data_IF_964591407236
#
_entry.id   IF_964591407236
#
_cell.length_a   1.000
_cell.length_b   1.000
_cell.length_c   1.000
_cell.angle_alpha   90.00
_cell.angle_beta   90.00
_cell.angle_gamma   90.00
#
_symmetry.space_group_name_H-M   'P 1'
#
loop_
_entity.id
_entity.type
_entity.pdbx_description
1 polymer ?
#
# COMPACT_ATOMS: atom_id res chain seq x y z
N UNK A 1 -41.03 -2.51 -27.05
CA UNK A 1 -40.78 -0.55 -27.31
C UNK A 1 -40.14 -0.53 -25.75
N UNK A 2 -40.75 -0.90 -24.92
CA UNK A 2 -40.51 -0.83 -23.19
C UNK A 2 -39.08 -1.28 -23.07
N UNK A 3 -38.25 -2.11 -23.68
CA UNK A 3 -37.59 -2.73 -23.19
C UNK A 3 -35.97 -1.60 -23.73
N UNK A 4 -36.49 -1.32 -24.49
CA UNK A 4 -35.20 0.29 -25.11
C UNK A 4 -35.43 0.92 -24.26
N UNK A 5 -36.36 1.45 -23.50
CA UNK A 5 -36.35 2.48 -22.79
C UNK A 5 -35.61 1.94 -21.12
N UNK A 6 -36.27 1.15 -20.82
CA UNK A 6 -35.00 0.34 -19.89
C UNK A 6 -33.47 -0.54 -19.74
N UNK A 7 -33.47 -0.05 -20.96
CA UNK A 7 -31.89 -0.08 -21.24
C UNK A 7 -31.63 0.53 -21.12
N UNK A 8 -31.89 2.09 -21.72
CA UNK A 8 -31.46 3.60 -21.63
C UNK A 8 -31.42 4.06 -20.09
N UNK A 9 -32.32 3.71 -19.38
CA UNK A 9 -32.49 3.89 -17.85
C UNK A 9 -31.46 3.07 -17.00
N UNK A 10 -30.92 2.40 -17.51
CA UNK A 10 -30.01 1.08 -16.65
C UNK A 10 -28.62 1.44 -17.62
N UNK A 11 -28.68 2.06 -19.22
CA UNK A 11 -27.39 2.78 -18.66
C UNK A 11 -26.86 3.91 -18.14
N UNK A 12 -28.06 5.09 -18.22
CA UNK A 12 -27.63 6.11 -17.21
C UNK A 12 -27.75 5.79 -15.89
N UNK A 13 -28.42 5.08 -15.69
CA UNK A 13 -27.91 4.41 -13.92
C UNK A 13 -26.85 3.98 -13.48
N UNK A 14 -25.99 3.12 -15.04
CA UNK A 14 -24.65 2.80 -14.56
C UNK A 14 -23.79 3.76 -14.70
N UNK A 15 -23.80 4.51 -15.38
CA UNK A 15 -23.18 6.11 -15.71
C UNK A 15 -23.10 6.98 -14.69
N UNK A 16 -24.05 6.54 -14.06
CA UNK A 16 -24.57 7.83 -12.67
C UNK A 16 -23.93 6.97 -11.11
N UNK A 17 -23.76 6.03 -11.40
CA UNK A 17 -23.64 4.78 -10.36
C UNK A 17 -21.53 5.16 -10.10
N UNK A 18 -21.43 5.01 -11.92
CA UNK A 18 -19.61 4.79 -12.15
C UNK A 18 -19.33 6.70 -11.30
N UNK A 19 -19.87 7.31 -11.82
CA UNK A 19 -19.36 8.81 -11.28
C UNK A 19 -19.19 8.79 -10.54
N UNK A 20 -20.24 8.54 -9.19
CA UNK A 20 -20.12 8.86 -7.74
C UNK A 20 -19.15 7.66 -7.20
N UNK A 21 -18.91 6.60 -7.23
CA UNK A 21 -17.80 5.67 -7.03
C UNK A 21 -16.59 6.15 -7.65
N UNK A 22 -16.39 6.16 -8.79
CA UNK A 22 -15.49 6.47 -9.54
C UNK A 22 -14.48 7.08 -8.74
N UNK A 23 -14.81 8.56 -8.65
CA UNK A 23 -14.07 9.69 -8.09
C UNK A 23 -13.32 9.71 -6.92
N UNK A 24 -14.58 8.60 -5.82
CA UNK A 24 -14.07 8.30 -4.53
C UNK A 24 -12.96 7.15 -4.98
N UNK A 25 -13.05 6.25 -5.94
CA UNK A 25 -11.99 4.84 -5.91
C UNK A 25 -10.87 6.08 -6.08
N UNK A 26 -10.82 6.68 -7.12
CA UNK A 26 -9.26 7.50 -7.75
C UNK A 26 -8.74 7.87 -6.65
N UNK A 27 -9.31 8.72 -5.80
CA UNK A 27 -9.12 9.41 -4.50
C UNK A 27 -8.08 8.79 -3.71
N UNK A 28 -8.81 7.47 -3.31
CA UNK A 28 -8.38 6.32 -2.71
C UNK A 28 -7.22 5.76 -3.60
N UNK A 29 -7.49 5.61 -4.62
CA UNK A 29 -6.01 4.90 -5.33
C UNK A 29 -4.68 5.89 -5.19
N UNK A 30 -4.99 7.06 -5.41
CA UNK A 30 -3.88 7.96 -5.68
C UNK A 30 -3.83 8.18 -4.07
N UNK A 31 -4.35 8.10 -3.20
CA UNK A 31 -3.43 8.07 -1.54
C UNK A 31 -2.90 7.03 -1.50
N UNK A 32 -3.22 5.90 -2.49
CA UNK A 32 -3.03 4.55 -2.26
C UNK A 32 -1.26 4.64 -2.70
N UNK A 33 -1.22 5.40 -3.82
CA UNK A 33 0.06 5.12 -4.45
C UNK A 33 1.06 6.35 -4.04
N UNK A 34 0.94 7.43 -3.46
CA UNK A 34 1.66 8.30 -2.89
C UNK A 34 2.22 7.46 -1.58
N UNK A 35 1.28 7.05 -0.97
CA UNK A 35 1.63 6.27 0.52
C UNK A 35 2.87 5.11 0.02
N UNK A 36 2.65 4.92 -0.99
CA UNK A 36 3.49 3.49 -1.69
C UNK A 36 4.70 4.27 -2.11
N UNK A 37 4.55 5.42 -2.61
CA UNK A 37 6.12 6.02 -3.11
C UNK A 37 6.78 6.34 -2.29
N UNK A 38 6.17 7.09 -1.07
CA UNK A 38 7.14 7.68 -0.04
C UNK A 38 7.41 6.60 1.45
N UNK A 39 6.38 5.46 1.29
CA UNK A 39 7.18 4.37 2.16
C UNK A 39 8.10 3.41 1.30
N UNK A 40 8.47 3.49 -0.20
CA UNK A 40 9.58 3.32 -1.24
C UNK A 40 11.10 3.67 -0.54
N UNK A 41 10.83 5.33 -0.81
CA UNK A 41 11.72 5.98 -0.88
C UNK A 41 12.47 6.17 0.64
N UNK A 42 11.50 6.56 2.03
CA UNK A 42 11.99 6.81 3.71
C UNK A 42 12.36 4.80 3.93
N UNK A 43 12.17 3.63 3.20
CA UNK A 43 11.69 2.51 3.74
C UNK A 43 13.71 2.63 4.30
N UNK A 44 14.13 2.56 3.38
CA UNK A 44 16.02 2.10 3.46
C UNK A 44 16.49 2.90 4.83
N UNK A 45 16.51 4.42 4.74
CA UNK A 45 16.52 5.49 5.92
C UNK A 45 15.99 5.24 7.45
N UNK A 46 14.57 4.35 7.04
CA UNK A 46 13.88 3.84 8.35
C UNK A 46 14.28 2.84 8.98
N UNK A 47 14.44 1.40 7.70
CA UNK A 47 15.28 0.56 8.25
C UNK A 47 16.45 0.47 9.42
N UNK A 48 17.54 1.22 9.69
CA UNK A 48 18.69 1.62 10.48
C UNK A 48 18.18 1.85 11.93
N UNK A 49 17.23 2.57 12.10
CA UNK A 49 16.37 3.36 12.98
C UNK A 49 15.47 2.39 13.63
N UNK A 50 14.79 1.34 12.92
CA UNK A 50 13.83 -0.30 13.74
C UNK A 50 15.15 -0.67 14.22
N UNK A 51 16.18 -1.03 13.66
CA UNK A 51 17.17 -2.47 14.27
C UNK A 51 17.79 -1.64 15.64
N UNK A 52 17.68 -0.70 15.53
CA UNK A 52 17.72 -0.60 16.91
C UNK A 52 17.20 -0.37 18.11
N UNK A 53 15.47 -0.29 17.89
CA UNK A 53 14.54 -0.55 18.49
C UNK A 53 14.32 -1.91 18.84
N UNK A 54 14.60 -2.65 17.70
CA UNK A 54 13.59 -4.10 17.69
C UNK A 54 14.80 -4.89 17.59
N UNK A 55 15.02 -5.97 18.44
CA UNK A 55 16.05 -6.92 17.73
C UNK A 55 15.56 -7.81 17.27
N UNK A 56 16.65 -8.55 16.18
CA UNK A 56 15.62 -9.32 14.77
C UNK A 56 15.70 -10.89 15.97
N UNK A 57 14.89 -11.66 15.79
CA UNK A 57 13.87 -12.14 16.63
C UNK A 57 14.64 -13.98 15.68
N UNK A 58 14.71 -13.75 14.56
CA UNK A 58 15.32 -14.96 13.82
C UNK A 58 16.19 -15.47 13.91
N UNK A 59 16.96 -16.87 14.69
CA UNK A 59 18.21 -17.43 14.64
C UNK A 59 19.04 -17.24 13.36
N UNK A 60 19.99 -16.82 13.21
CA UNK A 60 20.80 -16.91 12.08
C UNK A 60 21.12 -17.95 11.22
N UNK A 61 20.17 -19.16 11.58
CA UNK A 61 20.12 -20.56 10.84
C UNK A 61 18.91 -20.74 10.25
N UNK A 62 18.04 -19.56 9.76
CA UNK A 62 16.82 -19.93 8.84
C UNK A 62 17.66 -20.13 7.52
N UNK A 63 17.08 -21.59 6.81
CA UNK A 63 17.20 -22.00 5.55
C UNK A 63 16.81 -20.80 5.03
N UNK A 64 17.77 -20.13 4.20
CA UNK A 64 17.12 -19.16 2.79
C UNK A 64 17.62 -19.83 1.45
N UNK A 65 16.14 -19.11 0.66
CA UNK A 65 16.80 -19.77 -0.76
C UNK A 65 18.91 -19.38 -0.91
N UNK A 66 19.38 -20.51 -1.79
CA UNK A 66 20.46 -20.13 -2.17
C UNK A 66 20.40 -18.62 -2.80
N UNK A 67 19.69 -18.03 -3.65
CA UNK A 67 19.67 -16.95 -4.37
C UNK A 67 19.62 -15.59 -3.28
N UNK A 68 19.29 -15.78 -2.50
CA UNK A 68 19.24 -14.74 -1.04
C UNK A 68 20.80 -15.18 -0.01
N UNK A 69 21.47 -14.03 0.05
CA UNK A 69 22.29 -13.97 0.45
C UNK A 69 21.67 -13.84 2.10
N UNK A 70 22.30 -15.18 2.55
CA UNK A 70 21.67 -14.86 4.64
C UNK A 70 21.98 -13.95 5.63
N UNK A 71 23.37 -13.52 4.81
CA UNK A 71 23.68 -11.87 5.84
C UNK A 71 22.90 -10.64 4.96
N UNK A 72 22.22 -10.95 4.51
CA UNK A 72 20.98 -9.54 4.20
C UNK A 72 19.61 -9.49 4.55
N UNK A 73 19.67 -10.89 5.02
CA UNK A 73 18.00 -11.13 5.66
C UNK A 73 17.80 -10.49 6.37
N UNK A 74 18.48 -10.28 7.20
CA UNK A 74 18.21 -9.34 8.41
C UNK A 74 18.07 -7.82 8.00
N UNK A 75 18.83 -7.20 7.02
CA UNK A 75 18.27 -5.93 6.21
C UNK A 75 17.64 -5.84 5.56
N UNK A 76 17.20 -7.01 4.88
CA UNK A 76 16.02 -6.79 4.09
C UNK A 76 14.40 -7.40 5.10
N UNK A 77 14.88 -7.93 5.98
CA UNK A 77 13.96 -7.99 7.29
C UNK A 77 12.97 -6.54 7.25
N UNK A 78 14.40 -5.82 8.06
CA UNK A 78 14.25 -3.78 8.75
C UNK A 78 13.45 -3.19 7.57
N UNK A 79 14.36 -3.68 6.24
CA UNK A 79 13.99 -2.97 5.10
C UNK A 79 12.22 -3.07 5.23
N UNK A 80 11.77 -4.21 4.69
CA UNK A 80 10.57 -4.99 4.64
C UNK A 80 9.40 -4.32 6.13
N UNK A 81 9.87 -4.51 7.24
CA UNK A 81 9.04 -3.98 8.12
C UNK A 81 8.70 -2.32 8.63
N UNK A 82 9.81 -1.67 7.76
CA UNK A 82 9.78 0.05 8.26
C UNK A 82 9.26 0.59 7.01
N UNK A 83 9.03 -0.34 5.47
CA UNK A 83 8.26 -0.39 4.27
C UNK A 83 6.81 -0.24 5.33
N UNK A 84 6.30 -2.05 5.87
CA UNK A 84 4.83 -1.81 6.33
C UNK A 84 4.52 -0.67 6.89
N UNK A 85 5.29 0.08 8.04
CA UNK A 85 5.47 0.74 8.85
C UNK A 85 4.76 2.58 8.26
N UNK A 86 5.58 2.50 7.43
CA UNK A 86 5.76 4.10 6.64
C UNK A 86 4.19 3.72 5.72
N UNK A 87 4.34 3.10 5.23
CA UNK A 87 3.43 2.50 4.33
C UNK A 87 1.90 3.03 4.93
N UNK A 88 1.75 2.52 6.39
CA UNK A 88 0.60 2.59 7.13
C UNK A 88 0.22 3.61 8.04
N UNK A 89 1.46 4.55 7.99
CA UNK A 89 1.47 5.95 8.94
C UNK A 89 0.84 6.88 7.65
N UNK A 90 1.82 6.97 6.28
CA UNK A 90 1.68 7.85 5.66
C UNK A 90 0.05 7.52 4.77
N UNK A 91 -0.22 6.48 4.52
CA UNK A 91 -1.90 6.27 3.98
C UNK A 91 -2.97 7.30 5.08
N UNK A 92 -2.42 6.25 6.26
CA UNK A 92 -3.65 7.02 7.62
C UNK A 92 -3.54 8.49 7.27
N UNK A 93 -2.44 9.05 7.32
CA UNK A 93 -2.07 10.30 7.51
C UNK A 93 -2.50 11.03 6.18
N UNK A 94 -2.89 10.80 5.18
CA UNK A 94 -3.01 10.93 3.53
C UNK A 94 -4.46 11.06 3.61
N UNK A 95 -5.57 9.63 4.45
CA UNK A 95 -6.53 9.34 4.30
C UNK A 95 -7.31 10.15 5.88
N UNK A 96 -6.62 10.65 6.40
CA UNK A 96 -7.52 12.40 6.91
C UNK A 96 -6.95 13.55 6.75
N UNK A 97 -6.51 13.74 5.70
CA UNK A 97 -6.22 14.79 5.20
C UNK A 97 -7.35 14.45 3.57
N UNK A 98 -7.62 14.15 3.19
CA UNK A 98 -8.74 13.26 2.36
C UNK A 98 -9.89 13.39 2.40
N UNK A 99 -10.42 13.64 4.18
CA UNK A 99 -11.44 13.27 4.80
C UNK A 99 -12.72 14.51 4.96
#
# INVERSE_FOLDING_TARGET
MIDIIIILLLVMGFFLGLRRGFILQLVKLTSFIIAYLVAYWYCKDLAPALAKFIPYPFDKNVSVPEWIDANNIETVFYQALAFIILFIITKIALSLLGN
#
